data_IF_992503234086
#
_entry.id   IF_992503234086
#
_cell.length_a   1.000
_cell.length_b   1.000
_cell.length_c   1.000
_cell.angle_alpha   90.00
_cell.angle_beta   90.00
_cell.angle_gamma   90.00
#
_symmetry.space_group_name_H-M   'P 1'
#
loop_
_entity.id
_entity.type
_entity.pdbx_description
1 polymer ?
#
# COMPACT_ATOMS: atom_id res chain seq x y z
N UNK A 1 38.06 6.18 -30.67
CA UNK A 1 37.16 5.52 -30.74
C UNK A 1 36.94 5.22 -29.19
N UNK A 2 37.96 5.11 -28.42
CA UNK A 2 37.38 5.43 -26.70
C UNK A 2 36.58 6.61 -26.44
N UNK A 3 36.85 7.87 -26.47
CA UNK A 3 35.91 9.09 -26.25
C UNK A 3 34.39 8.48 -26.62
N UNK A 4 33.99 8.31 -27.82
CA UNK A 4 32.45 8.01 -28.14
C UNK A 4 31.93 6.82 -27.55
N UNK A 5 32.56 6.10 -27.36
CA UNK A 5 32.43 4.74 -26.18
C UNK A 5 31.48 5.46 -24.73
N UNK A 6 32.18 6.17 -24.80
CA UNK A 6 31.80 7.41 -23.19
C UNK A 6 30.88 8.11 -23.34
N UNK A 7 30.85 8.66 -24.73
CA UNK A 7 29.42 9.41 -24.97
C UNK A 7 28.36 8.46 -25.33
N UNK A 8 28.65 7.81 -25.72
CA UNK A 8 27.28 6.44 -25.95
C UNK A 8 26.70 6.26 -24.58
N UNK A 9 27.67 5.84 -23.72
CA UNK A 9 27.07 5.33 -22.28
C UNK A 9 26.58 6.09 -21.48
N UNK A 10 27.38 7.09 -21.54
CA UNK A 10 26.56 8.70 -21.01
C UNK A 10 25.16 9.27 -21.16
N UNK A 11 25.08 9.09 -22.84
CA UNK A 11 23.64 8.78 -23.44
C UNK A 11 22.46 7.59 -23.01
N UNK A 12 23.32 6.59 -22.91
CA UNK A 12 22.53 6.02 -22.34
C UNK A 12 22.26 5.71 -20.96
N UNK A 13 22.60 6.47 -20.25
CA UNK A 13 22.32 6.75 -18.70
C UNK A 13 21.15 7.69 -19.09
N UNK A 14 20.88 8.47 -19.38
CA UNK A 14 20.21 9.91 -19.83
C UNK A 14 18.40 9.49 -20.42
N UNK A 15 18.85 8.26 -20.89
CA UNK A 15 17.69 7.45 -22.06
C UNK A 15 16.83 6.34 -20.60
N UNK A 16 17.45 6.14 -19.27
CA UNK A 16 17.20 5.19 -17.93
C UNK A 16 16.33 5.53 -17.43
N UNK A 17 15.91 7.06 -17.32
CA UNK A 17 14.78 7.69 -16.64
C UNK A 17 13.42 6.69 -17.27
N UNK A 18 13.19 5.76 -16.54
CA UNK A 18 11.85 5.06 -17.20
C UNK A 18 11.00 5.77 -16.35
N UNK A 19 10.34 6.69 -17.51
CA UNK A 19 8.70 7.01 -17.18
C UNK A 19 7.99 5.58 -16.50
N UNK A 20 7.93 5.61 -15.04
CA UNK A 20 6.49 4.62 -14.71
C UNK A 20 5.25 5.01 -15.22
N UNK A 21 5.13 4.39 -16.21
CA UNK A 21 3.34 4.96 -16.92
C UNK A 21 2.97 3.20 -16.34
N UNK A 22 2.78 3.28 -15.40
CA UNK A 22 2.06 2.24 -14.88
C UNK A 22 0.73 2.46 -15.60
N UNK A 23 0.21 1.71 -15.92
CA UNK A 23 -1.03 1.55 -16.97
C UNK A 23 -2.21 0.88 -15.82
N UNK A 24 -2.90 2.47 -15.90
CA UNK A 24 -4.95 1.79 -14.74
C UNK A 24 -5.00 0.66 -15.46
N UNK A 25 -5.74 0.07 -14.28
CA UNK A 25 -5.62 -1.78 -14.50
C UNK A 25 -7.38 -1.24 -14.69
N UNK A 26 -7.86 -2.00 -15.45
CA UNK A 26 -9.22 -2.11 -15.96
C UNK A 26 -10.43 -2.33 -14.63
N UNK A 27 -9.69 -2.51 -13.71
CA UNK A 27 -10.59 -3.13 -12.34
C UNK A 27 -9.69 -2.52 -11.06
N UNK A 28 -9.27 -1.26 -11.35
CA UNK A 28 -8.74 -0.30 -10.20
C UNK A 28 -9.68 -0.65 -8.75
N UNK A 29 -9.29 -1.00 -8.15
CA UNK A 29 -10.09 -0.82 -6.56
C UNK A 29 -9.79 0.64 -6.09
N UNK A 30 -11.15 1.60 -6.19
CA UNK A 30 -11.21 2.52 -5.58
C UNK A 30 -10.10 3.14 -4.75
N UNK A 31 -9.66 4.30 -4.77
CA UNK A 31 -9.04 5.24 -3.65
C UNK A 31 -9.37 4.87 -2.10
N UNK A 32 -10.52 5.17 -2.25
CA UNK A 32 -10.75 5.33 -0.60
C UNK A 32 -11.48 3.53 -0.23
N UNK A 33 -11.82 2.59 -1.40
CA UNK A 33 -11.13 0.94 -0.50
C UNK A 33 -10.28 1.10 -0.55
N UNK A 34 -8.66 1.73 -1.22
CA UNK A 34 -8.17 1.18 -0.84
C UNK A 34 -7.05 1.50 0.41
N UNK A 35 -8.03 3.07 0.60
CA UNK A 35 -7.19 3.02 2.17
C UNK A 35 -8.25 2.38 3.35
N UNK A 36 -9.63 2.04 3.34
CA UNK A 36 -9.93 0.76 3.99
C UNK A 36 -8.89 -0.34 4.25
N UNK A 37 -8.68 -0.90 2.86
CA UNK A 37 -7.76 -2.02 2.91
C UNK A 37 -6.23 -2.21 3.57
N UNK A 38 -5.80 -0.92 3.32
CA UNK A 38 -4.45 -0.60 4.09
C UNK A 38 -4.65 -0.41 5.20
N UNK A 39 -6.09 0.16 6.15
CA UNK A 39 -6.08 0.38 7.35
C UNK A 39 -6.45 -0.90 7.62
N UNK A 40 -7.02 -1.83 7.56
CA UNK A 40 -7.39 -3.16 8.04
C UNK A 40 -6.13 -3.65 7.99
N UNK A 41 -5.02 -3.47 6.91
CA UNK A 41 -3.73 -4.41 6.96
C UNK A 41 -2.94 -4.33 8.24
N UNK A 42 -2.85 -2.48 8.29
CA UNK A 42 -2.15 -1.87 9.52
C UNK A 42 -2.33 -2.82 10.60
N UNK A 43 -3.93 -2.79 11.12
CA UNK A 43 -4.50 -3.17 12.05
C UNK A 43 -4.13 -4.98 12.26
N UNK A 44 -3.90 -6.15 11.38
CA UNK A 44 -3.61 -7.10 11.39
C UNK A 44 -2.81 -7.45 12.05
N UNK A 45 -1.40 -6.40 10.58
CA UNK A 45 -0.16 -6.27 11.26
C UNK A 45 0.22 -6.20 12.62
N UNK A 46 -0.48 -5.56 13.55
CA UNK A 46 -0.47 -4.69 14.83
C UNK A 46 -0.67 -6.04 15.60
N UNK A 47 -1.91 -6.55 15.34
CA UNK A 47 -2.03 -7.78 16.20
C UNK A 47 -1.33 -8.95 16.05
N UNK A 48 -0.87 -9.12 14.71
CA UNK A 48 -0.04 -10.46 14.50
C UNK A 48 1.29 -10.15 15.05
N UNK A 49 1.59 -8.88 15.35
CA UNK A 49 3.16 -8.90 15.79
C UNK A 49 3.00 -8.75 17.57
N UNK A 50 1.54 -8.90 18.38
CA UNK A 50 1.83 -8.72 19.53
C UNK A 50 0.78 -9.97 19.82
N UNK A 51 0.76 -11.35 19.19
CA UNK A 51 0.00 -12.61 19.46
C UNK A 51 0.72 -13.27 19.33
N UNK A 52 0.59 -14.33 20.19
CA UNK A 52 1.34 -15.73 20.38
C UNK A 52 0.91 -17.22 19.31
N UNK A 53 -0.44 -16.17 18.20
CA UNK A 53 -0.64 -17.11 16.88
C UNK A 53 -0.15 -16.32 15.81
N UNK A 54 0.71 -15.36 15.76
CA UNK A 54 1.42 -14.91 14.88
C UNK A 54 1.59 -15.23 13.30
N UNK A 55 1.77 -16.88 13.46
CA UNK A 55 2.35 -17.81 12.32
C UNK A 55 0.75 -18.00 11.69
N UNK A 56 -0.46 -17.96 12.60
CA UNK A 56 -1.55 -18.56 12.04
C UNK A 56 -2.28 -17.59 11.30
N UNK A 57 -2.36 -16.33 11.87
CA UNK A 57 -2.68 -14.95 11.19
C UNK A 57 -1.84 -14.53 9.88
N UNK A 58 -0.82 -14.78 9.48
CA UNK A 58 -0.11 -14.92 8.08
C UNK A 58 -0.73 -15.15 7.10
N UNK A 59 -0.98 -17.12 7.20
CA UNK A 59 -1.53 -17.54 6.10
C UNK A 59 -3.17 -16.86 5.86
N UNK A 60 -3.80 -15.77 6.85
CA UNK A 60 -5.01 -16.01 7.10
C UNK A 60 -5.68 -14.24 6.56
N UNK A 61 -4.57 -13.58 6.56
CA UNK A 61 -4.59 -11.98 6.44
C UNK A 61 -4.95 -11.98 5.09
N UNK A 62 -4.67 -12.27 4.06
CA UNK A 62 -4.93 -12.10 2.71
C UNK A 62 -6.01 -12.29 1.93
N UNK A 63 -6.58 -13.04 2.91
CA UNK A 63 -7.69 -13.98 2.65
C UNK A 63 -8.93 -13.41 3.25
N UNK A 64 -8.79 -12.95 4.30
CA UNK A 64 -9.68 -12.18 4.83
C UNK A 64 -10.03 -10.46 4.25
N UNK A 65 -8.79 -10.07 3.92
CA UNK A 65 -9.24 -8.77 2.78
C UNK A 65 -9.77 -8.94 1.72
N UNK A 66 -9.82 -10.55 0.92
CA UNK A 66 -10.03 -9.99 -0.16
C UNK A 66 -11.70 -10.73 0.29
N UNK A 67 -11.79 -11.25 0.74
CA UNK A 67 -13.38 -11.68 1.50
C UNK A 67 -14.49 -10.58 1.46
N UNK A 68 -13.41 -9.55 2.29
CA UNK A 68 -14.22 -8.17 3.01
C UNK A 68 -14.66 -7.19 1.94
N UNK A 69 -13.52 -7.18 1.28
CA UNK A 69 -13.38 -6.17 0.11
C UNK A 69 -14.26 -6.77 -0.92
N UNK A 70 -15.10 -7.82 -1.32
CA UNK A 70 -14.82 -8.51 -2.42
C UNK A 70 -14.04 -8.32 -3.47
N UNK A 71 -12.70 -8.31 -3.26
CA UNK A 71 -11.60 -8.59 -4.71
C UNK A 71 -10.74 -9.42 -4.85
N UNK A 72 -10.48 -9.72 -5.84
CA UNK A 72 -9.46 -10.91 -5.66
C UNK A 72 -7.70 -10.29 -5.63
N UNK A 73 -6.65 -11.46 -5.53
CA UNK A 73 -5.29 -11.26 -5.07
C UNK A 73 -4.69 -10.35 -6.66
N UNK A 74 -4.65 -10.84 -7.50
CA UNK A 74 -4.97 -9.88 -9.09
C UNK A 74 -5.25 -8.45 -9.32
N UNK A 75 -6.40 -8.43 -8.80
CA UNK A 75 -7.27 -6.79 -8.56
C UNK A 75 -6.13 -6.18 -7.58
N UNK A 76 -6.24 -6.96 -6.66
CA UNK A 76 -4.96 -6.21 -5.61
C UNK A 76 -3.51 -5.86 -5.88
N UNK A 77 -3.36 -6.77 -6.62
CA UNK A 77 -2.19 -6.97 -6.61
C UNK A 77 -1.63 -5.62 -7.79
N UNK A 78 -2.63 -5.62 -8.87
CA UNK A 78 -2.52 -4.30 -9.92
C UNK A 78 -2.62 -2.87 -9.50
N UNK A 79 -3.88 -3.34 -8.33
CA UNK A 79 -4.60 -1.74 -7.89
C UNK A 79 -2.46 -1.47 -7.39
N UNK A 80 -2.25 -2.30 -6.10
CA UNK A 80 -1.13 -1.48 -5.48
C UNK A 80 -0.22 -1.31 -6.27
N UNK A 81 0.30 -1.84 -7.69
CA UNK A 81 1.19 -1.69 -8.48
C UNK A 81 1.03 -0.14 -9.06
N UNK A 82 -0.04 0.05 -9.40
CA UNK A 82 -0.76 1.23 -10.14
C UNK A 82 -0.81 2.27 -9.15
N UNK A 83 -0.97 2.03 -7.79
CA UNK A 83 -0.84 3.41 -7.11
C UNK A 83 0.65 3.56 -6.40
N UNK A 84 1.65 2.44 -5.98
CA UNK A 84 2.49 2.56 -5.72
C UNK A 84 3.67 3.38 -6.57
N UNK A 85 3.66 3.11 -7.99
CA UNK A 85 3.92 3.84 -9.56
C UNK A 85 3.74 5.25 -8.92
N UNK A 86 2.61 6.19 -8.25
CA UNK A 86 2.70 7.42 -7.87
C UNK A 86 3.09 7.58 -6.24
N UNK A 87 3.91 7.94 -6.27
CA UNK A 87 4.23 8.02 -4.50
C UNK A 87 3.74 9.34 -4.16
N UNK A 88 3.54 10.22 -4.90
CA UNK A 88 2.80 11.70 -3.79
C UNK A 88 1.37 10.70 -3.86
N UNK A 89 0.30 10.37 -4.31
CA UNK A 89 -0.82 9.83 -4.57
C UNK A 89 -0.90 8.77 -3.06
N UNK A 90 -0.14 7.72 -3.37
CA UNK A 90 0.38 6.83 -2.32
C UNK A 90 0.48 7.35 -1.00
N UNK A 91 1.50 8.19 -1.15
CA UNK A 91 1.79 8.93 0.31
C UNK A 91 0.15 9.55 0.82
N UNK A 92 -0.33 10.27 0.27
CA UNK A 92 -1.81 10.41 0.60
C UNK A 92 -3.02 9.64 0.97
N UNK A 93 -3.00 8.46 0.48
CA UNK A 93 -3.42 7.01 1.22
C UNK A 93 -3.14 6.99 2.53
N UNK A 94 -1.69 6.43 2.77
CA UNK A 94 -1.04 6.19 4.11
C UNK A 94 -0.95 7.33 5.33
N UNK A 95 -1.21 8.64 4.43
CA UNK A 95 -1.66 10.10 5.65
C UNK A 95 -3.09 9.90 6.08
N UNK A 96 -3.81 9.26 5.13
CA UNK A 96 -5.92 8.72 5.94
C UNK A 96 -5.65 8.13 6.56
N UNK A 97 -4.68 6.73 6.26
CA UNK A 97 -4.53 5.51 7.49
C UNK A 97 -4.22 6.27 8.45
N UNK A 98 -3.36 6.94 8.44
CA UNK A 98 -2.54 7.51 9.73
C UNK A 98 -3.69 8.25 10.39
N UNK A 99 -4.29 8.99 10.09
CA UNK A 99 -5.49 9.93 10.69
C UNK A 99 -6.41 9.27 11.27
N UNK A 100 -6.84 8.21 10.60
CA UNK A 100 -7.61 7.50 11.22
C UNK A 100 -7.60 6.58 12.17
N UNK A 101 -6.05 6.12 12.14
CA UNK A 101 -5.34 5.54 13.09
C UNK A 101 -5.47 6.10 14.64
N UNK A 102 -5.25 7.65 14.53
CA UNK A 102 -5.15 8.51 15.35
C UNK A 102 -6.40 8.87 15.76
N UNK A 103 -7.59 9.19 14.95
CA UNK A 103 -8.88 9.31 15.41
C UNK A 103 -9.63 8.19 16.58
N UNK A 104 -9.16 6.86 15.88
CA UNK A 104 -10.06 5.43 16.77
C UNK A 104 -8.71 5.58 18.04
N UNK A 105 -7.69 5.85 18.27
CA UNK A 105 -7.26 5.76 19.12
C UNK A 105 -7.33 7.13 20.23
N UNK A 106 -7.54 8.43 20.01
CA UNK A 106 -8.43 9.31 20.88
C UNK A 106 -9.81 8.96 21.69
N UNK A 107 -10.32 8.30 20.38
CA UNK A 107 -11.76 8.10 20.82
C UNK A 107 -11.57 6.71 21.49
N UNK A 108 -10.88 5.67 21.88
CA UNK A 108 -10.75 4.55 22.56
C UNK A 108 -10.18 5.43 23.90
N UNK A 109 -9.28 6.30 23.76
CA UNK A 109 -8.45 6.87 25.59
C UNK A 109 -9.92 7.87 25.93
N UNK A 110 -10.37 8.48 24.92
CA UNK A 110 -11.44 9.14 25.58
C UNK A 110 -12.49 7.98 26.47
N UNK A 111 -12.60 7.23 25.83
CA UNK A 111 -13.77 5.94 26.30
C UNK A 111 -13.59 5.70 27.88
N UNK A 112 -11.69 5.41 27.72
CA UNK A 112 -11.22 4.36 28.94
C UNK A 112 -11.46 5.43 30.24
N UNK A 113 -11.02 6.81 29.83
CA UNK A 113 -11.09 8.02 30.88
C UNK A 113 -12.62 8.29 31.41
N UNK A 114 -13.52 8.10 31.26
CA UNK A 114 -14.92 8.67 31.02
C UNK A 114 -15.76 6.90 32.11
N UNK A 115 -14.99 6.08 32.14
CA UNK A 115 -15.29 4.77 32.35
C UNK A 115 -15.12 4.85 34.31
#
# INVERSE_FOLDING_TARGET
>A
MKKALIVLIVFGFLLSCKETVVEKPKNLIDDDVMVEILYDLALLDAVRNNTVYASKLKTTTNKLIYEKYKIDSVQFAKSHQYYASNIAKYRRMYNKVNAKLAEKDSLLTYKILKK
#
